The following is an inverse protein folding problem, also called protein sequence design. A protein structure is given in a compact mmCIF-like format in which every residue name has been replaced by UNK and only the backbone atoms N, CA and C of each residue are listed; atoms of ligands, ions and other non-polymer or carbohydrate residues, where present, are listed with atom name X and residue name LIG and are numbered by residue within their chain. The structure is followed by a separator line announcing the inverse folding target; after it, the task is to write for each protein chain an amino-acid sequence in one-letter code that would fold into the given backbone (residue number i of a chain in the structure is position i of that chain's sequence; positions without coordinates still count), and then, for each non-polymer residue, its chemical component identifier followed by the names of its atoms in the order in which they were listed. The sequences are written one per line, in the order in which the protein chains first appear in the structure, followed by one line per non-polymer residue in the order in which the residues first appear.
data_IF_111944003354
#
_entry.id   IF_111944003354
#
_cell.length_a   1.000
_cell.length_b   1.000
_cell.length_c   1.000
_cell.angle_alpha   90.00
_cell.angle_beta   90.00
_cell.angle_gamma   90.00
#
_symmetry.space_group_name_H-M   'P 1'
#
loop_
_entity.id
_entity.type
_entity.pdbx_description
1 polymer ?
#
# COMPACT_ATOMS: atom_id res chain seq x y z
N UNK A 1 1.43 -1.46 -24.86
CA UNK A 1 2.02 -2.13 -23.96
C UNK A 1 2.66 -1.09 -23.48
N UNK A 2 3.04 -1.68 -21.87
CA UNK A 2 3.35 -0.48 -21.14
C UNK A 2 4.88 -0.84 -20.56
N UNK A 3 5.78 -0.24 -20.40
CA UNK A 3 6.81 -0.33 -19.56
C UNK A 3 6.91 -0.35 -17.96
N UNK A 4 5.92 -0.98 -17.76
CA UNK A 4 5.68 -0.79 -16.66
C UNK A 4 5.30 -1.73 -15.83
N UNK A 5 5.54 -2.22 -14.35
CA UNK A 5 6.36 -3.73 -14.15
C UNK A 5 4.78 -4.22 -12.97
N UNK A 6 3.59 -3.42 -13.36
CA UNK A 6 2.80 -3.84 -12.71
C UNK A 6 2.53 -4.78 -11.59
N UNK A 7 1.53 -4.62 -10.32
CA UNK A 7 2.30 -5.18 -9.52
C UNK A 7 0.43 -4.73 -8.58
N UNK A 8 -0.34 -6.08 -8.47
CA UNK A 8 -1.15 -6.04 -8.35
C UNK A 8 -2.12 -7.49 -8.59
N UNK A 9 -2.38 -8.17 -7.20
CA UNK A 9 -2.65 -9.87 -8.48
C UNK A 9 -4.22 -9.76 -8.38
N UNK A 10 -5.09 -9.39 -8.20
CA UNK A 10 -6.17 -9.64 -8.78
C UNK A 10 -6.37 -8.47 -10.13
N UNK A 11 -6.76 -9.29 -10.96
CA UNK A 11 -7.37 -9.11 -12.60
C UNK A 11 -5.64 -9.15 -13.42
N UNK A 12 -4.80 -9.88 -12.65
CA UNK A 12 -3.37 -9.93 -13.66
C UNK A 12 -3.63 -10.98 -14.08
N UNK A 13 -2.85 -11.65 -15.48
CA UNK A 13 -2.86 -12.99 -16.12
C UNK A 13 -1.36 -12.71 -16.62
N UNK A 14 -0.31 -14.21 -16.68
CA UNK A 14 0.40 -14.40 -16.95
C UNK A 14 0.65 -15.47 -17.99
N UNK A 15 0.77 -14.92 -19.32
CA UNK A 15 1.47 -16.48 -20.31
C UNK A 15 2.16 -17.33 -19.34
N UNK A 16 1.16 -18.46 -19.78
CA UNK A 16 1.72 -20.21 -19.12
C UNK A 16 3.56 -20.16 -19.61
N UNK A 17 3.96 -19.73 -20.91
CA UNK A 17 5.00 -20.05 -21.36
C UNK A 17 6.20 -18.64 -20.78
N UNK A 18 5.69 -17.51 -20.36
CA UNK A 18 6.07 -16.64 -19.56
C UNK A 18 6.59 -17.12 -17.75
N UNK A 19 5.70 -18.01 -17.17
CA UNK A 19 5.80 -18.19 -15.85
C UNK A 19 6.77 -19.77 -15.96
N UNK A 20 6.74 -20.23 -17.13
CA UNK A 20 7.75 -21.48 -17.38
C UNK A 20 9.50 -20.93 -17.24
N UNK A 21 9.14 -19.56 -17.37
CA UNK A 21 11.15 -18.97 -17.49
C UNK A 21 11.56 -19.30 -15.68
N UNK A 22 10.11 -19.38 -15.00
CA UNK A 22 11.19 -19.38 -13.25
C UNK A 22 11.03 -20.87 -13.26
N UNK A 23 11.50 -22.40 -13.81
CA UNK A 23 11.46 -23.33 -13.25
C UNK A 23 9.96 -23.98 -12.71
N UNK A 24 10.10 -25.33 -12.22
CA UNK A 24 9.09 -26.16 -11.76
C UNK A 24 8.01 -25.26 -10.43
N UNK A 25 8.71 -24.16 -9.65
CA UNK A 25 7.85 -23.70 -8.50
C UNK A 25 7.75 -22.46 -8.80
N UNK A 26 6.87 -21.69 -9.46
CA UNK A 26 6.80 -20.62 -9.63
C UNK A 26 6.43 -19.73 -8.83
N UNK A 27 5.78 -20.22 -7.66
CA UNK A 27 4.81 -19.39 -6.63
C UNK A 27 5.85 -19.78 -5.25
N UNK A 28 6.40 -18.80 -4.63
CA UNK A 28 7.20 -18.77 -2.91
C UNK A 28 6.48 -18.24 -2.38
N UNK A 29 7.04 -18.70 -0.99
CA UNK A 29 6.75 -18.68 0.49
C UNK A 29 6.57 -17.18 0.66
N UNK A 30 6.47 -16.25 -0.07
CA UNK A 30 6.24 -14.35 0.26
C UNK A 30 5.05 -14.35 0.23
N UNK A 31 4.50 -13.61 1.34
CA UNK A 31 3.39 -12.85 1.78
C UNK A 31 2.46 -12.26 0.62
N UNK A 32 3.47 -11.89 -0.28
CA UNK A 32 3.08 -10.63 -1.33
C UNK A 32 3.57 -11.90 -2.76
N UNK A 33 3.06 -12.70 -2.98
CA UNK A 33 2.93 -13.94 -3.78
C UNK A 33 3.13 -13.56 -5.58
N UNK A 34 1.97 -12.31 -5.74
CA UNK A 34 2.08 -11.50 -7.28
C UNK A 34 3.34 -10.33 -7.52
N UNK A 35 3.56 -10.19 -6.34
CA UNK A 35 4.80 -9.26 -6.20
C UNK A 35 5.95 -9.68 -6.49
N UNK A 36 6.28 -10.70 -5.87
CA UNK A 36 7.46 -11.46 -5.66
C UNK A 36 7.63 -12.61 -6.78
N UNK A 37 6.77 -12.59 -8.06
CA UNK A 37 6.26 -13.80 -8.99
C UNK A 37 6.51 -12.85 -9.98
N UNK A 38 6.14 -11.34 -9.74
CA UNK A 38 6.09 -10.61 -11.08
C UNK A 38 7.79 -10.08 -11.27
N UNK A 39 8.25 -9.99 -9.90
CA UNK A 39 9.77 -8.95 -9.54
C UNK A 39 10.75 -10.15 -10.01
N UNK A 40 10.38 -11.64 -9.86
CA UNK A 40 11.68 -13.15 -10.59
C UNK A 40 11.05 -12.84 -12.09
N UNK A 41 10.43 -12.58 -12.64
CA UNK A 41 9.48 -12.56 -14.00
C UNK A 41 10.33 -11.60 -14.39
N UNK A 42 10.37 -10.27 -13.88
CA UNK A 42 11.53 -9.44 -14.68
C UNK A 42 12.75 -9.24 -14.40
N UNK A 43 13.16 -9.71 -13.68
CA UNK A 43 14.60 -10.11 -13.08
C UNK A 43 15.07 -11.54 -13.93
N UNK A 44 14.47 -12.28 -14.81
CA UNK A 44 14.47 -13.46 -15.32
C UNK A 44 15.42 -13.24 -16.71
N UNK A 45 16.27 -14.52 -17.39
CA UNK A 45 16.63 -14.25 -17.97
C UNK A 45 15.81 -13.80 -19.27
N UNK A 46 13.95 -13.88 -19.53
CA UNK A 46 13.28 -14.16 -20.70
C UNK A 46 13.20 -12.30 -20.82
N UNK A 47 12.61 -11.77 -21.78
CA UNK A 47 12.06 -10.49 -21.86
C UNK A 47 10.89 -10.32 -21.56
N UNK A 48 10.63 -9.63 -20.84
CA UNK A 48 8.99 -9.56 -20.05
C UNK A 48 8.45 -7.97 -20.13
N UNK A 49 6.96 -8.01 -20.68
CA UNK A 49 6.28 -6.79 -21.11
C UNK A 49 5.19 -7.03 -20.50
N UNK A 50 4.65 -6.20 -19.63
CA UNK A 50 3.17 -5.90 -18.94
C UNK A 50 2.25 -5.33 -20.21
N UNK A 51 0.74 -5.45 -20.05
CA UNK A 51 -0.04 -4.96 -21.27
C UNK A 51 -1.08 -3.87 -20.00
N UNK A 52 -1.40 -3.18 -19.94
CA UNK A 52 -2.54 -2.66 -18.82
C UNK A 52 -3.57 -2.55 -19.99
N UNK A 53 -4.95 -2.95 -19.48
CA UNK A 53 -6.11 -2.90 -20.49
C UNK A 53 -7.25 -1.87 -19.36
N UNK A 54 -7.12 -0.67 -19.68
CA UNK A 54 -7.84 0.57 -18.62
C UNK A 54 -9.53 0.68 -18.96
N UNK A 55 -9.86 -0.50 -19.71
CA UNK A 55 -11.05 -0.59 -20.22
C UNK A 55 -11.99 -2.06 -19.49
N UNK A 56 -10.95 -2.86 -18.71
CA UNK A 56 -11.49 -3.67 -17.74
C UNK A 56 -11.60 -3.75 -16.34
N UNK A 57 -12.19 -3.83 -15.99
CA UNK A 57 -13.05 -3.35 -14.16
C UNK A 57 -13.24 -4.25 -13.33
N UNK A 58 -11.82 -4.54 -12.70
CA UNK A 58 -12.17 -5.73 -11.39
C UNK A 58 -12.77 -4.80 -10.03
N UNK A 59 -13.54 -5.24 -9.70
CA UNK A 59 -14.42 -4.62 -8.29
C UNK A 59 -13.59 -5.92 -7.06
N UNK A 60 -12.90 -5.09 -6.30
CA UNK A 60 -12.05 -5.89 -4.72
C UNK A 60 -13.22 -5.64 -3.45
N UNK A 61 -13.31 -7.14 -3.04
CA UNK A 61 -14.50 -7.10 -1.50
C UNK A 61 -13.04 -6.28 -0.95
N UNK A 62 -13.59 -5.16 -0.55
CA UNK A 62 -12.76 -4.86 0.60
C UNK A 62 -12.91 -5.53 2.30
N UNK A 63 -12.50 -5.60 3.01
CA UNK A 63 -13.03 -5.82 4.51
C UNK A 63 -13.66 -4.77 5.41
N UNK A 64 -15.10 -4.69 5.43
CA UNK A 64 -15.89 -4.02 5.96
C UNK A 64 -16.46 -3.87 7.62
N UNK A 65 -16.04 -3.36 8.26
CA UNK A 65 -16.98 -3.39 9.68
C UNK A 65 -15.57 -3.90 10.63
N UNK A 66 -14.58 -4.65 10.12
CA UNK A 66 -13.87 -5.25 10.76
C UNK A 66 -12.23 -4.67 10.79
N UNK A 67 -12.20 -3.74 11.33
CA UNK A 67 -10.82 -3.14 11.72
C UNK A 67 -9.93 -4.01 11.60
N UNK A 68 -9.56 -5.21 13.37
CA UNK A 68 -8.82 -6.33 13.26
C UNK A 68 -8.22 -7.00 12.13
N UNK A 69 -9.57 -7.97 11.23
CA UNK A 69 -8.88 -8.24 10.34
C UNK A 69 -8.50 -7.27 9.08
N UNK A 70 -8.53 -5.78 8.75
CA UNK A 70 -8.09 -5.31 7.96
C UNK A 70 -6.46 -4.61 8.87
N UNK A 71 -6.47 -4.80 9.50
CA UNK A 71 -4.98 -4.46 10.31
C UNK A 71 -4.23 -5.91 9.99
N UNK A 72 -4.89 -6.99 10.40
CA UNK A 72 -4.02 -7.93 10.01
C UNK A 72 -3.73 -8.50 8.62
N UNK A 73 -4.63 -8.37 7.45
CA UNK A 73 -4.26 -8.54 6.35
C UNK A 73 -3.44 -7.59 5.82
N UNK A 74 -3.20 -6.07 6.14
CA UNK A 74 -2.31 -5.31 5.70
C UNK A 74 -1.12 -5.36 6.22
N UNK A 75 -0.84 -5.59 7.74
CA UNK A 75 0.39 -6.56 8.39
C UNK A 75 1.03 -7.46 7.72
N UNK A 76 0.10 -8.39 7.10
CA UNK A 76 0.91 -9.62 6.09
C UNK A 76 1.07 -9.07 4.73
N UNK A 77 0.81 -8.22 3.84
CA UNK A 77 1.14 -7.09 2.74
C UNK A 77 2.22 -6.54 3.22
N UNK A 78 2.26 -5.71 4.48
CA UNK A 78 3.33 -4.92 4.90
C UNK A 78 4.21 -5.59 5.26
N UNK A 79 4.89 -7.41 5.47
CA UNK A 79 5.88 -7.86 5.75
C UNK A 79 5.98 -8.66 4.74
N UNK A 80 5.29 -9.25 3.69
CA UNK A 80 5.71 -9.42 2.50
C UNK A 80 6.24 -8.65 1.38
N UNK A 81 5.91 -7.18 1.93
CA UNK A 81 7.00 -6.07 0.89
C UNK A 81 8.46 -5.88 1.74
N UNK A 82 8.56 -6.00 2.44
CA UNK A 82 9.65 -6.26 4.10
C UNK A 82 10.70 -7.56 3.21
N UNK A 83 10.09 -9.08 2.89
CA UNK A 83 10.52 -10.10 2.49
C UNK A 83 11.21 -10.04 1.13
N UNK A 84 10.26 -9.30 0.23
CA UNK A 84 10.84 -8.97 -1.47
C UNK A 84 11.94 -7.93 -1.46
N UNK A 85 12.45 -7.18 0.39
CA UNK A 85 13.85 -6.60 -0.38
C UNK A 85 15.35 -6.87 -0.62
N UNK A 86 14.86 -8.88 -0.32
CA UNK A 86 15.60 -9.30 -1.07
C UNK A 86 16.34 -9.34 -2.55
N UNK A 87 15.26 -8.25 -3.51
CA UNK A 87 15.46 -8.18 -4.86
C UNK A 87 15.77 -6.60 -5.19
N UNK A 88 16.20 -5.90 -3.92
CA UNK A 88 16.39 -4.61 -4.08
C UNK A 88 18.25 -4.54 -5.33
N UNK A 89 18.60 -5.27 -4.62
CA UNK A 89 20.49 -5.12 -5.25
C UNK A 89 20.04 -5.99 -6.23
N UNK A 90 19.34 -7.22 -7.00
CA UNK A 90 19.50 -7.66 -8.05
C UNK A 90 18.98 -6.35 -9.12
N UNK A 91 17.31 -5.92 -8.53
CA UNK A 91 17.15 -4.70 -9.33
C UNK A 91 18.36 -3.57 -9.83
N UNK A 92 18.68 -3.38 -8.76
CA UNK A 92 20.21 -2.12 -9.18
C UNK A 92 20.53 -3.23 -10.16
N UNK A 93 21.34 -4.02 -9.46
CA UNK A 93 22.68 -4.63 -10.96
C UNK A 93 22.23 -4.86 -11.94
N UNK A 94 21.02 -5.24 -12.08
CA UNK A 94 20.24 -5.60 -13.33
C UNK A 94 20.41 -4.97 -14.82
N UNK A 95 21.42 -5.29 -15.89
CA UNK A 95 21.12 -4.60 -17.50
C UNK A 95 19.93 -5.25 -18.21
N UNK A 96 19.04 -5.96 -17.72
CA UNK A 96 17.67 -6.15 -18.51
C UNK A 96 17.10 -5.08 -18.35
N UNK A 97 16.94 -4.77 -17.01
CA UNK A 97 15.36 -3.48 -17.28
C UNK A 97 15.89 -2.44 -17.37
N UNK A 98 14.76 -1.81 -17.73
CA UNK A 98 15.07 -0.73 -18.55
C UNK A 98 15.14 0.64 -16.99
N UNK A 99 15.72 1.64 -17.07
CA UNK A 99 15.61 3.07 -16.40
C UNK A 99 14.27 2.91 -15.75
N UNK A 100 12.91 3.00 -16.11
CA UNK A 100 11.71 3.14 -16.16
C UNK A 100 11.25 1.80 -15.16
N UNK A 101 11.16 0.91 -15.20
CA UNK A 101 10.99 -0.45 -14.90
C UNK A 101 11.95 -0.87 -13.40
N UNK A 102 13.23 -0.20 -13.48
CA UNK A 102 14.05 0.14 -12.17
C UNK A 102 13.39 1.06 -11.11
N UNK A 103 13.34 1.62 -11.54
CA UNK A 103 12.95 2.98 -10.87
C UNK A 103 11.44 2.31 -10.00
N UNK A 104 10.36 2.04 -10.78
CA UNK A 104 9.21 1.81 -10.36
C UNK A 104 8.75 0.19 -9.51
N UNK A 105 10.28 -0.74 -9.51
CA UNK A 105 10.77 -1.47 -8.67
C UNK A 105 11.18 -1.29 -7.48
N UNK A 106 12.06 -0.46 -7.46
CA UNK A 106 13.05 0.09 -6.33
C UNK A 106 11.96 0.81 -5.69
N UNK A 107 11.15 1.95 -5.90
CA UNK A 107 10.13 2.21 -5.58
C UNK A 107 9.29 2.06 -4.34
N UNK A 108 9.15 0.48 -4.84
CA UNK A 108 8.25 -0.55 -4.36
C UNK A 108 8.76 -1.18 -3.30
N UNK A 109 9.91 -1.59 -3.74
CA UNK A 109 11.36 -2.32 -2.54
C UNK A 109 11.66 -1.65 -1.65
N UNK A 110 11.42 -0.05 -1.98
CA UNK A 110 12.44 0.73 -0.91
C UNK A 110 10.93 0.86 0.26
N UNK A 111 10.04 1.61 -0.45
CA UNK A 111 8.72 1.83 0.67
C UNK A 111 8.40 1.14 2.07
N UNK A 112 8.14 0.13 2.20
CA UNK A 112 8.54 -0.50 3.45
C UNK A 112 9.46 0.04 3.82
N UNK A 113 10.54 0.12 3.85
CA UNK A 113 11.92 1.20 4.86
C UNK A 113 11.60 2.43 5.21
N UNK A 114 11.31 3.32 3.88
CA UNK A 114 10.62 4.75 3.78
C UNK A 114 9.54 4.74 5.12
N UNK A 115 8.84 4.05 5.27
CA UNK A 115 7.38 3.84 6.15
C UNK A 115 7.96 3.76 7.58
N UNK A 116 9.07 2.79 7.14
CA UNK A 116 9.93 2.73 8.68
C UNK A 116 10.89 3.78 9.49
N UNK A 117 11.06 4.51 8.49
CA UNK A 117 12.07 4.91 9.06
C UNK A 117 10.83 6.76 9.13
N UNK A 118 9.81 6.79 8.66
CA UNK A 118 8.93 7.76 8.98
C UNK A 118 8.27 7.32 10.45
N UNK A 119 7.84 6.07 10.72
CA UNK A 119 7.66 5.85 12.20
C UNK A 119 8.40 6.18 13.28
N UNK A 120 9.46 6.22 13.30
CA UNK A 120 10.86 6.26 14.12
C UNK A 120 11.11 7.55 14.12
N UNK A 121 10.73 8.73 12.92
CA UNK A 121 10.76 9.85 13.30
C UNK A 121 9.51 10.23 14.29
N UNK A 122 8.35 10.04 14.07
CA UNK A 122 6.76 10.27 14.61
C UNK A 122 6.97 9.83 16.07
N UNK A 123 7.50 8.75 16.39
CA UNK A 123 7.71 8.60 17.86
C UNK A 123 8.88 9.59 18.54
N UNK A 124 9.92 9.81 18.02
CA UNK A 124 11.24 10.63 18.50
C UNK A 124 10.02 11.89 18.58
N UNK A 125 9.41 12.83 17.82
CA UNK A 125 8.71 14.01 17.67
C UNK A 125 8.21 13.81 18.86
N UNK A 126 7.28 12.85 19.16
CA UNK A 126 6.10 12.76 20.53
C UNK A 126 6.83 12.71 21.63
N UNK A 127 7.87 12.24 21.52
CA UNK A 127 8.58 11.83 22.88
C UNK A 127 9.65 13.07 23.35
N UNK A 128 9.92 13.89 22.15
CA UNK A 128 10.15 15.37 22.20
C UNK A 128 9.87 16.49 22.83
N UNK A 129 8.20 16.55 22.40
CA UNK A 129 6.95 16.63 22.98
C UNK A 129 6.50 16.95 24.68
N UNK A 130 6.39 15.68 24.79
CA UNK A 130 6.34 15.19 26.05
C UNK A 130 7.63 15.21 27.27
N UNK A 131 8.68 15.12 26.81
CA UNK A 131 9.76 15.62 27.22
C UNK A 131 9.79 17.08 27.70
N UNK A 132 9.53 18.28 26.86
CA UNK A 132 9.24 19.75 27.06
C UNK A 132 8.39 20.04 27.88
N UNK A 133 6.72 19.10 27.49
CA UNK A 133 5.99 19.93 28.28
C UNK A 133 6.21 19.90 30.10
N UNK A 134 7.04 18.62 30.28
CA UNK A 134 7.61 18.13 31.91
C UNK A 134 8.13 19.48 31.74
N UNK A 135 9.16 19.05 31.56
CA UNK A 135 10.86 19.71 31.50
C UNK A 135 11.18 21.37 31.80
N UNK A 136 9.63 22.26 30.90
CA UNK A 136 9.47 23.36 30.68
C UNK A 136 10.64 24.32 30.36
N UNK A 137 11.68 23.77 29.22
CA UNK A 137 12.15 23.95 28.06
C UNK A 137 11.80 23.70 27.15
N UNK A 138 10.73 24.84 26.45
CA UNK A 138 10.48 24.46 24.89
C UNK A 138 11.94 24.87 24.19
N UNK A 139 12.45 24.43 23.49
CA UNK A 139 14.12 24.53 22.74
C UNK A 139 13.36 24.87 21.51
N UNK A 140 14.19 26.03 21.12
CA UNK A 140 13.72 26.26 19.45
C UNK A 140 13.76 25.07 18.29
N UNK A 141 14.72 24.21 18.42
CA UNK A 141 14.35 23.33 17.63
C UNK A 141 12.98 22.23 17.75
N UNK A 142 12.38 22.21 19.15
CA UNK A 142 11.20 21.74 19.16
C UNK A 142 9.92 22.34 18.54
N UNK A 143 10.09 23.22 18.52
CA UNK A 143 8.64 24.77 18.59
C UNK A 143 8.89 24.09 16.77
N UNK A 144 10.01 23.96 15.98
CA UNK A 144 10.38 23.59 14.51
C UNK A 144 9.71 22.71 14.39
N UNK A 145 9.87 21.49 15.07
CA UNK A 145 9.01 20.16 14.88
C UNK A 145 8.16 19.98 15.20
N UNK A 146 7.58 21.42 16.13
CA UNK A 146 5.79 20.60 16.02
C UNK A 146 4.97 22.18 15.04
N UNK A 147 5.79 22.71 14.92
CA UNK A 147 5.47 23.29 13.23
C UNK A 147 5.22 22.63 12.17
N UNK A 148 6.36 21.80 12.06
CA UNK A 148 6.32 21.24 11.04
C UNK A 148 5.10 19.67 11.46
N UNK A 149 5.24 19.08 12.48
CA UNK A 149 4.02 17.75 12.68
C UNK A 149 2.72 18.85 12.42
N UNK A 150 2.48 19.91 13.04
CA UNK A 150 1.10 20.36 12.39
C UNK A 150 1.12 20.63 11.04
N UNK A 151 1.76 21.25 10.34
CA UNK A 151 1.81 21.59 8.96
C UNK A 151 1.41 20.15 7.89
N UNK A 152 2.22 19.38 8.66
CA UNK A 152 2.11 17.52 8.15
C UNK A 152 0.76 17.17 7.96
N UNK A 153 0.24 17.12 9.03
CA UNK A 153 -1.42 16.93 9.74
C UNK A 153 -2.08 17.65 8.59
N UNK A 154 -2.19 18.91 8.80
CA UNK A 154 -3.51 19.94 7.82
C UNK A 154 -3.26 19.67 6.68
N UNK A 155 -1.79 19.32 6.09
CA UNK A 155 -1.36 18.45 4.77
C UNK A 155 -2.06 17.61 4.47
N UNK A 156 -2.22 16.47 5.14
CA UNK A 156 -2.69 14.99 4.82
C UNK A 156 -4.09 14.99 4.82
N UNK A 157 -4.57 15.75 6.06
CA UNK A 157 -6.40 15.95 6.04
C UNK A 157 -6.71 16.89 4.64
N UNK A 158 -6.25 17.70 4.54
CA UNK A 158 -6.12 18.21 2.99
C UNK A 158 -6.42 17.59 1.47
N UNK A 159 -5.40 16.41 1.69
CA UNK A 159 -5.08 15.83 0.41
C UNK A 159 -6.34 14.73 0.95
N UNK A 160 -6.18 14.51 2.00
CA UNK A 160 -7.88 13.60 2.22
C UNK A 160 -9.23 13.88 1.93
N UNK A 161 -8.76 15.52 1.84
CA UNK A 161 -10.28 16.04 1.44
C UNK A 161 -10.54 16.39 0.14
N UNK A 162 -9.36 16.68 -0.98
CA UNK A 162 -8.79 16.74 -2.37
C UNK A 162 -9.46 15.03 -2.70
N UNK A 163 -9.41 14.11 -2.29
CA UNK A 163 -9.61 12.28 -2.30
C UNK A 163 -11.02 12.50 -2.73
N UNK A 164 -11.24 12.83 -1.20
CA UNK A 164 -13.20 12.59 -1.06
C UNK A 164 -13.57 13.28 -1.59
N UNK A 165 -13.31 14.95 -2.57
CA UNK A 165 -14.22 15.69 -3.90
C UNK A 165 -13.82 14.58 -5.07
N UNK A 166 -12.72 13.84 -5.35
CA UNK A 166 -12.36 13.23 -6.43
C UNK A 166 -13.45 12.27 -6.45
N UNK A 167 -13.58 11.08 -5.60
CA UNK A 167 -14.21 9.76 -5.11
C UNK A 167 -15.60 10.33 -5.35
N UNK A 168 -16.52 11.48 -4.48
CA UNK A 168 -17.57 11.47 -4.99
C UNK A 168 -18.10 12.28 -6.31
N UNK A 169 -17.15 12.94 -7.06
CA UNK A 169 -17.23 13.50 -8.45
C UNK A 169 -17.52 12.25 -9.18
N UNK A 170 -16.44 11.31 -9.17
CA UNK A 170 -16.94 10.29 -10.21
C UNK A 170 -17.87 8.91 -9.82
N UNK A 171 -18.29 8.90 -8.62
CA UNK A 171 -19.40 8.11 -8.38
C UNK A 171 -21.08 8.51 -8.49
N UNK A 172 -21.15 10.14 -8.32
CA UNK A 172 -22.34 10.79 -8.28
C UNK A 172 -22.88 11.00 -9.50
N UNK A 173 -23.96 10.20 -9.38
CA UNK A 173 -24.87 10.68 -10.82
C UNK A 173 -25.95 11.90 -10.32
N UNK A 174 -25.91 12.08 -9.23
CA UNK A 174 -26.39 13.14 -8.18
C UNK A 174 -25.33 14.71 -8.42
N UNK A 175 -25.68 15.83 -7.87
CA UNK A 175 -24.67 16.78 -7.10
C UNK A 175 -24.58 16.24 -5.47
N UNK A 176 -22.90 16.04 -5.85
CA UNK A 176 -22.34 15.93 -4.32
C UNK A 176 -22.54 17.07 -3.34
N UNK A 177 -23.22 16.49 -1.87
CA UNK A 177 -22.97 17.62 -1.08
C UNK A 177 -21.86 17.52 -0.04
N UNK A 178 -21.86 18.47 0.07
CA UNK A 178 -20.76 19.14 1.16
C UNK A 178 -20.55 17.99 2.38
N UNK A 179 -21.40 17.48 2.96
CA UNK A 179 -21.67 16.39 4.36
C UNK A 179 -20.44 15.14 3.48
N UNK A 180 -20.94 14.94 2.51
CA UNK A 180 -20.45 13.59 1.93
C UNK A 180 -19.13 13.73 1.81
N UNK A 181 -18.21 14.71 1.24
CA UNK A 181 -17.56 14.79 1.05
C UNK A 181 -16.81 14.97 2.57
N UNK A 182 -17.38 15.84 4.10
CA UNK A 182 -16.73 16.05 4.78
C UNK A 182 -16.81 14.54 5.35
N UNK A 183 -18.05 13.63 5.13
CA UNK A 183 -17.65 12.35 6.20
C UNK A 183 -16.70 11.66 5.27
N UNK A 184 -16.84 11.71 4.17
CA UNK A 184 -15.78 10.73 3.49
C UNK A 184 -14.29 10.90 3.56
N UNK A 185 -13.63 12.37 3.94
CA UNK A 185 -12.51 13.04 4.56
C UNK A 185 -12.26 12.54 5.82
N UNK A 186 -13.15 12.59 7.00
CA UNK A 186 -13.11 11.89 8.04
C UNK A 186 -12.73 10.16 7.98
N UNK A 187 -14.18 9.88 7.36
CA UNK A 187 -13.82 8.15 6.88
C UNK A 187 -12.13 7.81 6.46
N UNK A 188 -11.70 8.25 5.51
CA UNK A 188 -10.30 8.42 4.83
C UNK A 188 -8.99 8.38 5.88
N UNK A 189 -9.16 9.73 6.98
CA UNK A 189 -8.28 9.79 8.00
C UNK A 189 -8.29 8.72 8.89
N UNK A 190 -9.61 8.28 9.14
CA UNK A 190 -9.98 7.26 10.56
C UNK A 190 -9.33 6.09 9.89
N UNK A 191 -8.89 5.88 8.61
CA UNK A 191 -8.71 4.56 7.85
C UNK A 191 -7.05 4.74 8.09
N UNK A 192 -6.73 5.71 7.47
CA UNK A 192 -5.54 6.12 7.19
C UNK A 192 -4.38 6.23 9.20
N UNK A 193 -5.30 6.34 9.67
CA UNK A 193 -4.65 6.60 11.41
C UNK A 193 -4.94 4.90 11.61
N UNK A 194 -6.00 4.29 11.47
CA UNK A 194 -5.73 2.73 11.64
C UNK A 194 -4.39 1.69 10.75
N UNK A 195 -4.32 2.43 9.82
CA UNK A 195 -2.90 1.80 9.34
C UNK A 195 -1.70 2.01 9.84
N UNK A 196 -1.51 3.26 10.85
CA UNK A 196 -0.03 3.78 11.17
C UNK A 196 0.51 2.75 12.34
N UNK A 197 -0.81 1.78 12.60
CA UNK A 197 0.24 0.48 13.50
C UNK A 197 0.68 -0.69 12.40
N UNK A 198 0.74 -0.82 11.51
CA UNK A 198 1.09 -1.85 10.29
C UNK A 198 2.60 -2.16 10.30
N UNK A 199 3.25 -0.81 9.95
CA UNK A 199 4.86 -1.15 9.76
C UNK A 199 5.91 -1.80 10.69
N UNK A 200 5.25 -1.54 11.66
CA UNK A 200 5.68 -1.63 13.66
C UNK A 200 5.56 -3.30 13.89
N UNK A 201 3.97 -3.90 13.48
CA UNK A 201 3.68 -5.17 13.62
C UNK A 201 4.17 -6.06 12.81
N UNK A 202 4.47 -5.76 11.17
CA UNK A 202 4.96 -6.33 9.90
C UNK A 202 6.49 -6.46 10.79
N UNK A 203 6.99 -5.85 10.95
CA UNK A 203 8.49 -5.68 11.24
C UNK A 203 8.87 -6.57 12.16
N UNK A 204 8.06 -6.36 13.18
CA UNK A 204 7.95 -7.31 14.48
C UNK A 204 8.35 -8.42 13.72
N UNK A 205 6.70 -8.81 13.22
CA UNK A 205 6.51 -10.27 12.68
C UNK A 205 8.15 -10.78 12.08
N UNK A 206 8.57 -10.01 10.84
CA UNK A 206 9.35 -10.44 9.83
C UNK A 206 10.44 -10.91 10.87
N UNK A 207 10.88 -9.98 11.77
CA UNK A 207 12.43 -10.15 12.68
C UNK A 207 12.29 -11.58 13.31
N UNK A 208 10.53 -11.82 13.55
CA UNK A 208 10.47 -13.26 14.60
C UNK A 208 10.35 -14.51 13.59
N UNK A 209 10.75 -13.93 12.64
CA UNK A 209 10.48 -15.28 11.47
C UNK A 209 9.01 -15.61 11.35
N UNK A 210 7.90 -15.05 11.73
CA UNK A 210 6.51 -15.42 11.81
C UNK A 210 5.74 -15.33 10.36
N UNK A 211 6.01 -16.19 9.40
CA UNK A 211 5.82 -16.19 8.49
C UNK A 211 4.36 -16.99 7.87
N UNK A 212 3.24 -17.31 8.72
CA UNK A 212 1.92 -17.57 8.40
C UNK A 212 1.49 -16.71 7.64
N UNK A 213 0.61 -17.25 6.46
CA UNK A 213 -0.81 -16.84 5.73
C UNK A 213 -1.86 -16.89 6.72
N UNK A 214 -2.68 -16.16 7.23
CA UNK A 214 -4.23 -16.65 7.67
C UNK A 214 -5.27 -15.60 6.80
N UNK A 215 -6.03 -16.28 5.73
CA UNK A 215 -6.65 -16.02 5.18
C UNK A 215 -7.80 -15.20 6.10
N UNK A 216 -8.00 -14.25 5.69
CA UNK A 216 -9.37 -13.32 6.44
C UNK A 216 -10.79 -14.36 5.49
N UNK A 217 -11.81 -13.93 6.70
CA UNK A 217 -12.90 -15.00 5.90
C UNK A 217 -13.60 -14.04 5.09
N UNK A 218 -14.18 -14.67 4.15
CA UNK A 218 -14.84 -13.95 3.01
C UNK A 218 -16.13 -13.29 3.68
N UNK A 219 -16.17 -11.85 3.33
CA UNK A 219 -17.54 -11.52 4.10
C UNK A 219 -18.16 -11.44 2.88
N UNK A 220 -19.67 -11.37 2.75
CA UNK A 220 -20.46 -11.78 1.86
C UNK A 220 -20.87 -10.20 1.28
N UNK A 221 -20.52 -10.61 -0.37
CA UNK A 221 -20.52 -8.51 -0.67
C UNK A 221 -22.18 -8.37 -0.01
N UNK A 222 -22.37 -7.27 0.44
CA UNK A 222 -23.22 -6.12 0.19
C UNK A 222 -23.65 -5.80 -1.20
N UNK A 223 -24.93 -7.02 -1.80
CA UNK A 223 -25.66 -6.21 -2.83
C UNK A 223 -25.81 -4.86 -2.89
N UNK A 224 -24.99 -4.06 -3.58
CA UNK A 224 -25.40 -2.72 -3.71
C UNK A 224 -26.59 -2.64 -4.62
N UNK A 225 -27.66 -1.79 -3.62
CA UNK A 225 -29.16 -1.74 -4.13
C UNK A 225 -29.90 -1.05 -5.79
N UNK A 226 -28.45 -0.23 -5.52
CA UNK A 226 -27.92 1.12 -7.06
C UNK A 226 -27.88 0.01 -8.38
N UNK A 227 -27.39 -1.42 -8.39
CA UNK A 227 -26.92 -2.39 -9.39
C UNK A 227 -28.28 -3.12 -9.68
N UNK A 228 -28.70 -1.41 -10.94
CA UNK A 228 -29.63 -2.46 -11.58
C UNK A 228 -28.65 -3.69 -12.41
N UNK A 229 -28.87 -4.76 -12.31
CA UNK A 229 -28.77 -6.44 -12.68
C UNK A 229 -28.62 -6.22 -14.46
N UNK A 230 -29.80 -5.61 -14.67
CA UNK A 230 -30.19 -4.90 -16.24
C UNK A 230 -29.21 -3.96 -17.24
N UNK A 231 -27.99 -3.94 -16.84
CA UNK A 231 -26.84 -3.18 -17.91
C UNK A 231 -26.11 -3.98 -18.08
N UNK A 232 -26.39 -5.04 -19.15
CA UNK A 232 -24.97 -5.94 -19.69
C UNK A 232 -25.54 -5.87 -21.33
#
# INVERSE_FOLDING_TARGET
MTNTVAFGGNGQFCKLSTLQALNDDPWTDSLVEDFDLSTRLFLSDIEVKNAQFDDIYIEQTGIINDNEALVKQRVLWAQGNIQSSKYILPTIRSKKLQNKQKFELLMTLLKPWLMGIEYIIVIYTLIMIVNSAILSEITQSLKIVVVLFIVMSIYIIFVNFVWAILYNKDNSQEKTRLWDVVKDTVNLTKFLLILTQIYPQSAIRYFNSKNDWVKTNRQEESVDPHIDEYKI
#
